data_IF_948260054102
#
_entry.id   IF_948260054102
#
_cell.length_a   1.000
_cell.length_b   1.000
_cell.length_c   1.000
_cell.angle_alpha   90.00
_cell.angle_beta   90.00
_cell.angle_gamma   90.00
#
_symmetry.space_group_name_H-M   'P 1'
#
loop_
_entity.id
_entity.type
_entity.pdbx_description
1 polymer ?
#
# COMPACT_ATOMS: atom_id res chain seq x y z
N UNK A 1 8.20 28.85 0.17
CA UNK A 1 7.55 27.11 0.19
C UNK A 1 7.62 26.47 1.26
N UNK A 2 7.57 25.32 1.55
CA UNK A 2 8.06 24.79 2.92
C UNK A 2 8.54 23.61 1.81
N UNK A 3 9.94 22.50 2.09
CA UNK A 3 10.21 21.42 1.81
C UNK A 3 9.76 20.83 1.21
N UNK A 4 8.29 20.12 1.47
CA UNK A 4 7.09 19.45 1.18
C UNK A 4 6.13 19.94 0.02
N UNK A 5 6.54 20.88 0.14
CA UNK A 5 5.46 21.74 -1.03
C UNK A 5 6.43 21.46 -1.94
N UNK A 6 7.63 21.79 -2.05
CA UNK A 6 8.64 21.54 -3.34
C UNK A 6 8.57 20.01 -3.84
N UNK A 7 8.41 19.35 -2.75
CA UNK A 7 8.62 17.68 -3.00
C UNK A 7 7.46 17.57 -3.50
N UNK A 8 6.21 17.66 -3.59
CA UNK A 8 4.63 17.60 -3.71
C UNK A 8 4.87 17.88 -5.46
N UNK A 9 5.03 19.04 -5.59
CA UNK A 9 4.78 19.76 -7.28
C UNK A 9 6.61 19.09 -8.30
N UNK A 10 6.90 18.42 -7.29
CA UNK A 10 8.76 18.14 -8.11
C UNK A 10 7.86 16.34 -8.51
N UNK A 11 6.70 15.37 -7.54
CA UNK A 11 6.19 14.12 -7.87
C UNK A 11 5.47 14.94 -8.88
N UNK A 12 4.51 15.58 -8.70
CA UNK A 12 3.28 16.11 -9.96
C UNK A 12 3.83 16.26 -11.54
N UNK A 13 5.51 16.90 -11.46
CA UNK A 13 5.62 16.95 -12.55
C UNK A 13 6.84 15.82 -13.18
N UNK A 14 7.36 15.03 -12.93
CA UNK A 14 7.82 13.83 -12.82
C UNK A 14 6.76 13.02 -13.12
N UNK A 15 5.53 12.74 -12.34
CA UNK A 15 4.66 11.24 -12.56
C UNK A 15 3.59 11.72 -13.27
N UNK A 16 3.22 13.11 -13.86
CA UNK A 16 1.67 13.56 -14.15
C UNK A 16 0.97 12.95 -13.39
N UNK A 17 0.18 12.94 -11.45
CA UNK A 17 -0.09 12.04 -10.74
C UNK A 17 -0.34 13.31 -9.54
N UNK A 18 -1.53 13.61 -9.12
CA UNK A 18 -1.17 14.29 -7.94
C UNK A 18 -1.09 13.20 -6.84
N UNK A 19 -0.12 14.14 -6.00
CA UNK A 19 0.77 13.74 -4.95
C UNK A 19 -0.92 13.24 -3.85
N UNK A 20 -1.67 13.96 -3.66
CA UNK A 20 -2.62 13.57 -2.72
C UNK A 20 -3.59 12.34 -3.13
N UNK A 21 -3.74 12.29 -4.65
CA UNK A 21 -4.62 11.03 -4.78
C UNK A 21 -4.09 9.78 -4.77
N UNK A 22 -3.10 10.30 -4.96
CA UNK A 22 -1.38 9.01 -4.49
C UNK A 22 -1.58 8.24 -3.44
N UNK A 23 -1.46 9.25 -2.28
CA UNK A 23 -1.69 8.98 -0.59
C UNK A 23 -3.14 8.91 0.09
N UNK A 24 -3.87 8.97 -1.12
CA UNK A 24 -5.20 8.20 -1.16
C UNK A 24 -5.15 6.95 -1.34
N UNK A 25 -4.70 6.74 -2.35
CA UNK A 25 -5.27 5.19 -3.07
C UNK A 25 -3.85 5.00 -1.91
N UNK A 26 -3.18 4.71 -1.79
CA UNK A 26 -2.15 4.24 -0.70
C UNK A 26 -2.91 3.76 0.49
N UNK A 27 -3.47 4.87 1.02
CA UNK A 27 -4.57 4.76 2.34
C UNK A 27 -5.55 3.75 2.33
N UNK A 28 -6.32 3.45 0.89
CA UNK A 28 -7.08 2.70 0.25
C UNK A 28 -6.59 0.94 0.29
N UNK A 29 -4.79 0.74 -0.24
CA UNK A 29 -4.89 0.11 -0.25
C UNK A 29 -4.13 -0.83 1.05
N UNK A 30 -4.17 -0.16 1.70
CA UNK A 30 -3.58 -0.31 3.56
C UNK A 30 -5.16 -0.70 4.19
N UNK A 31 -6.49 0.15 4.40
CA UNK A 31 -6.96 -0.58 4.71
C UNK A 31 -7.46 -1.91 4.48
N UNK A 32 -7.70 -1.94 2.21
CA UNK A 32 -7.91 -3.53 2.35
C UNK A 32 -7.08 -4.48 3.23
N UNK A 33 -5.58 -3.82 2.80
CA UNK A 33 -4.64 -5.18 3.71
C UNK A 33 -4.90 -5.56 4.67
N UNK A 34 -5.02 -4.41 5.78
CA UNK A 34 -5.78 -4.38 7.45
C UNK A 34 -7.45 -5.42 7.65
N UNK A 35 -8.09 -5.15 6.13
CA UNK A 35 -9.32 -6.03 6.37
C UNK A 35 -8.97 -7.64 5.76
N UNK A 36 -7.53 -7.64 5.48
CA UNK A 36 -7.56 -9.48 4.56
C UNK A 36 -6.56 -9.80 6.23
N UNK A 37 -5.94 -8.64 6.61
CA UNK A 37 -5.12 -9.47 8.07
C UNK A 37 -6.63 -10.01 9.08
N UNK A 38 -7.49 -9.00 8.98
CA UNK A 38 -8.64 -8.83 10.20
C UNK A 38 -9.31 -10.51 10.30
N UNK A 39 -9.56 -10.91 8.59
CA UNK A 39 -9.89 -12.36 8.05
C UNK A 39 -9.00 -12.99 8.17
N UNK A 40 -8.06 -13.15 8.42
CA UNK A 40 -6.92 -14.13 8.62
C UNK A 40 -6.90 -14.74 10.03
N UNK A 41 -6.88 -13.44 11.11
CA UNK A 41 -6.65 -13.51 12.60
C UNK A 41 -8.49 -14.23 12.48
N UNK A 42 -9.31 -13.76 12.29
CA UNK A 42 -10.63 -14.22 12.69
C UNK A 42 -11.04 -15.55 11.74
N UNK A 43 -10.05 -16.41 11.15
CA UNK A 43 -9.97 -17.56 10.57
C UNK A 43 -9.58 -18.15 12.07
N UNK A 44 -11.29 -19.44 12.49
CA UNK A 44 -10.76 -20.28 13.43
C UNK A 44 -10.32 -21.75 13.64
N UNK A 45 -9.52 -21.87 12.18
CA UNK A 45 -9.18 -23.68 11.32
C UNK A 45 -7.28 -22.87 12.22
N UNK A 46 -7.00 -24.13 12.32
CA UNK A 46 -5.83 -24.16 12.69
C UNK A 46 -4.71 -24.02 11.55
N UNK A 47 -3.40 -23.29 11.57
CA UNK A 47 -2.46 -22.87 10.80
C UNK A 47 -2.42 -23.57 9.27
N UNK A 48 -2.13 -24.74 9.44
CA UNK A 48 -2.36 -25.91 8.55
C UNK A 48 -3.43 -25.52 7.26
N UNK A 49 -4.77 -25.32 7.70
CA UNK A 49 -6.26 -25.12 7.07
C UNK A 49 -5.58 -24.76 5.67
N UNK A 50 -5.98 -25.63 4.91
CA UNK A 50 -6.22 -24.82 3.58
C UNK A 50 -6.58 -23.63 3.40
N UNK A 51 -7.86 -23.30 4.13
CA UNK A 51 -9.05 -22.28 4.10
C UNK A 51 -7.76 -20.81 4.58
N UNK A 52 -7.13 -21.12 6.01
CA UNK A 52 -6.45 -20.25 6.85
C UNK A 52 -5.11 -19.89 5.72
N UNK A 53 -4.37 -21.01 5.55
CA UNK A 53 -3.25 -20.70 4.06
C UNK A 53 -4.00 -20.18 2.91
N UNK A 54 -4.75 -20.24 2.60
CA UNK A 54 -5.57 -19.25 1.18
C UNK A 54 -5.59 -17.65 1.90
N UNK A 55 -6.11 -17.36 2.88
CA UNK A 55 -6.17 -16.00 4.01
C UNK A 55 -5.10 -15.74 3.94
N UNK A 56 -3.67 -16.69 4.54
CA UNK A 56 -2.25 -15.83 4.36
C UNK A 56 -2.44 -15.40 3.07
N UNK A 57 -2.07 -15.74 1.82
CA UNK A 57 -1.83 -15.77 1.02
C UNK A 57 -2.15 -14.39 0.64
N UNK A 58 -3.74 -14.53 0.48
CA UNK A 58 -4.21 -13.14 0.29
C UNK A 58 -4.34 -11.74 0.89
N UNK A 59 -4.00 -12.16 1.94
CA UNK A 59 -3.44 -11.05 3.22
C UNK A 59 -1.61 -10.70 2.79
N UNK A 60 -1.16 -11.31 1.96
CA UNK A 60 0.74 -10.98 1.58
C UNK A 60 0.53 -10.31 0.34
N UNK A 61 0.26 -10.70 -0.62
CA UNK A 61 -0.43 -10.29 -1.91
C UNK A 61 -0.84 -8.61 -1.61
N UNK A 62 -1.83 -8.59 -1.14
CA UNK A 62 -2.28 -7.24 -1.02
C UNK A 62 -1.46 -5.95 0.03
N UNK A 63 -0.53 -6.73 1.32
CA UNK A 63 0.50 -6.05 1.60
C UNK A 63 1.82 -5.65 0.55
N UNK A 64 2.35 -6.30 -0.16
CA UNK A 64 3.21 -6.83 -1.55
C UNK A 64 2.46 -5.46 -2.18
N UNK A 65 1.70 -5.32 -2.40
CA UNK A 65 0.81 -4.30 -3.72
C UNK A 65 0.96 -3.02 -3.03
N UNK A 66 0.40 -2.86 -1.04
CA UNK A 66 0.15 -1.95 -0.72
C UNK A 66 1.64 -1.24 -0.53
N UNK A 67 2.78 -1.93 -0.20
CA UNK A 67 3.81 -1.84 0.36
C UNK A 67 4.99 -1.31 -1.11
N UNK A 68 4.52 -2.16 -2.44
CA UNK A 68 5.09 -1.42 -3.61
C UNK A 68 4.58 -0.12 -4.12
N UNK A 69 3.49 -0.09 -4.17
CA UNK A 69 2.93 1.49 -4.17
C UNK A 69 3.60 2.58 -3.62
N UNK A 70 3.58 2.35 -1.90
CA UNK A 70 4.37 3.33 -1.05
C UNK A 70 5.86 3.38 -1.99
N UNK A 71 6.64 2.13 -1.82
CA UNK A 71 7.91 2.23 -2.78
C UNK A 71 8.14 2.96 -3.88
N UNK A 72 7.07 3.17 -4.62
CA UNK A 72 6.87 3.58 -6.30
C UNK A 72 6.82 4.89 -5.88
N UNK A 73 6.25 5.51 -4.75
CA UNK A 73 5.66 6.81 -4.83
C UNK A 73 6.96 7.46 -3.61
N UNK A 74 7.38 6.86 -3.35
CA UNK A 74 8.73 7.71 -2.64
C UNK A 74 10.11 7.50 -3.29
N UNK A 75 10.24 6.58 -4.53
CA UNK A 75 10.83 6.62 -5.39
C UNK A 75 10.96 7.46 -6.23
N UNK A 76 9.94 7.87 -6.60
CA UNK A 76 9.69 9.17 -7.91
C UNK A 76 10.42 10.18 -6.85
N UNK A 77 10.03 10.53 -5.98
CA UNK A 77 10.44 11.85 -4.91
C UNK A 77 11.97 11.93 -5.32
N UNK A 78 12.42 10.93 -5.00
CA UNK A 78 14.51 10.45 -4.41
C UNK A 78 14.45 10.55 -6.18
N UNK A 79 13.86 10.57 -7.25
CA UNK A 79 14.82 10.60 -8.45
C UNK A 79 15.79 12.55 -8.97
N UNK A 80 15.71 13.05 -8.01
CA UNK A 80 16.03 14.04 -7.83
C UNK A 80 17.71 14.28 -8.15
#
# INVERSE_FOLDING_TARGET
MSKDAIAHEYYETVTGRCWLDDVREWRRLQAEAQAAADRYLACPEDLEAPERLRLEQAWRAINEEAGAFWQRMWANLDRQ
#
